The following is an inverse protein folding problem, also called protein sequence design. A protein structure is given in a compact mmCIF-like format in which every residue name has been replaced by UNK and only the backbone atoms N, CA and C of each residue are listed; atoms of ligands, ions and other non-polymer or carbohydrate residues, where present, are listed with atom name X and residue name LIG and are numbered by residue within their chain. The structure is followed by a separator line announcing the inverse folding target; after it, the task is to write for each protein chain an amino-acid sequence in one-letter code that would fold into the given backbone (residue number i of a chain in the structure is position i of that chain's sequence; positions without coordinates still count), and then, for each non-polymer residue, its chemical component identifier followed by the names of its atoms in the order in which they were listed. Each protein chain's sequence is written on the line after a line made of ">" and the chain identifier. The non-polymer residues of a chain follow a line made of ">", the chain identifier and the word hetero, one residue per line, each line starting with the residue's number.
data_IF_712970014451
#
_entry.id   IF_712970014451
#
_cell.length_a   1.000
_cell.length_b   1.000
_cell.length_c   1.000
_cell.angle_alpha   90.00
_cell.angle_beta   90.00
_cell.angle_gamma   90.00
#
_symmetry.space_group_name_H-M   'P 1'
#
loop_
_entity.id
_entity.type
_entity.pdbx_description
1 polymer ?
#
# COMPACT_ATOMS: atom_id res chain seq x y z
N UNK A 1 26.91 12.23 -4.03
CA UNK A 1 27.29 11.82 -2.89
C UNK A 1 25.89 10.72 -2.30
N UNK A 2 24.83 11.05 -2.37
CA UNK A 2 23.58 9.79 -1.78
C UNK A 2 23.53 9.11 -2.52
N UNK A 3 24.37 8.95 -4.12
CA UNK A 3 23.64 7.56 -4.91
C UNK A 3 25.34 6.84 -4.91
N UNK A 4 25.92 7.32 -4.24
CA UNK A 4 27.73 6.34 -3.97
C UNK A 4 27.44 5.51 -2.70
N UNK A 5 27.09 6.38 -1.82
CA UNK A 5 26.85 5.54 -0.18
C UNK A 5 25.30 4.59 -0.51
N UNK A 6 24.48 4.74 -0.67
CA UNK A 6 23.30 3.95 -1.23
C UNK A 6 23.55 2.73 -2.09
N UNK A 7 24.21 2.75 -3.19
CA UNK A 7 24.72 1.98 -4.33
C UNK A 7 25.39 1.10 -3.73
N UNK A 8 26.23 1.24 -2.80
CA UNK A 8 27.39 0.89 -1.90
C UNK A 8 27.06 -0.22 -0.74
N UNK A 9 25.99 0.13 0.11
CA UNK A 9 25.42 -0.23 1.10
C UNK A 9 24.20 -1.10 1.08
N UNK A 10 23.85 -0.52 -0.42
CA UNK A 10 22.03 -1.70 -0.78
C UNK A 10 22.85 -3.00 -1.47
N UNK A 11 24.68 -2.77 -1.97
CA UNK A 11 24.84 -4.17 -2.36
C UNK A 11 25.14 -5.62 -1.85
N UNK A 12 25.77 -5.02 -0.09
CA UNK A 12 25.53 -6.42 0.78
C UNK A 12 23.99 -6.46 1.25
N UNK A 13 23.90 -7.80 1.17
CA UNK A 13 22.74 -8.60 1.57
C UNK A 13 22.69 -8.70 3.19
N UNK A 14 23.78 -8.71 3.38
CA UNK A 14 24.12 -8.80 4.95
C UNK A 14 23.60 -7.43 6.03
N UNK A 15 24.02 -6.27 5.06
CA UNK A 15 23.80 -4.86 5.71
C UNK A 15 22.30 -5.00 5.48
N UNK A 16 21.43 -5.06 4.27
CA UNK A 16 20.34 -5.12 4.20
C UNK A 16 19.75 -5.68 5.16
N UNK A 17 19.65 -6.99 5.57
CA UNK A 17 19.33 -7.52 6.98
C UNK A 17 19.50 -6.75 8.29
N UNK A 18 20.83 -6.84 8.50
CA UNK A 18 20.99 -5.67 9.44
C UNK A 18 20.42 -4.19 9.39
N UNK A 19 20.07 -3.82 8.64
CA UNK A 19 19.43 -2.71 8.05
C UNK A 19 18.00 -2.86 9.09
N UNK A 20 17.39 -4.15 8.23
CA UNK A 20 16.20 -4.57 8.72
C UNK A 20 15.53 -5.06 9.77
N UNK A 21 16.98 -5.08 10.85
CA UNK A 21 16.46 -5.67 12.03
C UNK A 21 16.74 -4.68 12.73
N UNK A 22 17.50 -3.76 12.79
CA UNK A 22 17.38 -2.66 13.68
C UNK A 22 17.03 -1.51 13.34
N UNK A 23 15.96 -1.10 12.33
CA UNK A 23 14.82 -0.78 12.37
C UNK A 23 13.43 -1.70 12.69
N UNK A 24 13.94 -2.52 12.82
CA UNK A 24 12.36 -3.67 13.41
C UNK A 24 12.01 -2.57 14.83
N UNK A 25 13.33 -3.17 15.39
CA UNK A 25 13.73 -2.70 16.76
C UNK A 25 13.31 -1.35 17.35
N UNK A 26 14.38 -0.36 16.97
CA UNK A 26 13.59 0.87 16.48
C UNK A 26 12.00 1.08 16.27
N UNK A 27 11.54 0.56 15.60
CA UNK A 27 9.89 0.73 15.20
C UNK A 27 9.22 -0.08 16.38
N UNK A 28 9.52 -1.51 17.23
CA UNK A 28 9.21 -1.63 18.40
C UNK A 28 9.18 -0.85 19.40
N UNK A 29 10.57 -0.21 19.98
CA UNK A 29 10.85 0.96 20.73
C UNK A 29 9.96 2.31 20.63
N UNK A 30 9.52 2.62 19.50
CA UNK A 30 8.96 3.95 19.07
C UNK A 30 7.05 3.39 18.99
N UNK A 31 7.24 1.98 18.95
CA UNK A 31 5.67 1.94 19.14
C UNK A 31 4.98 1.89 20.69
N UNK A 32 6.40 1.71 21.75
CA UNK A 32 5.55 1.79 23.37
C UNK A 32 5.79 3.22 23.54
N UNK A 33 6.48 4.62 22.47
CA UNK A 33 6.13 5.28 23.11
C UNK A 33 4.90 6.61 22.71
N UNK A 34 4.55 6.86 23.83
CA UNK A 34 2.88 7.52 23.20
C UNK A 34 3.06 9.06 22.79
N UNK A 35 4.72 9.08 21.99
CA UNK A 35 4.95 10.46 21.41
C UNK A 35 4.83 10.40 19.67
N UNK A 36 4.07 11.42 19.28
CA UNK A 36 3.83 11.02 17.60
C UNK A 36 5.24 11.86 17.64
N UNK A 37 6.06 10.89 16.27
CA UNK A 37 7.07 12.08 15.79
C UNK A 37 6.40 12.85 14.82
N UNK A 38 7.15 13.87 14.64
CA UNK A 38 6.69 14.96 14.18
C UNK A 38 7.15 14.32 12.31
N UNK A 39 6.13 15.26 11.48
CA UNK A 39 5.67 14.08 10.19
C UNK A 39 5.84 12.85 9.60
N UNK A 40 5.23 12.59 10.69
CA UNK A 40 4.64 10.81 10.80
C UNK A 40 6.55 9.93 10.19
N UNK A 41 7.27 10.36 10.93
CA UNK A 41 9.27 9.64 10.94
C UNK A 41 8.88 8.29 11.46
N UNK A 42 7.97 7.86 11.98
CA UNK A 42 7.95 6.66 12.30
C UNK A 42 7.28 6.04 11.57
N UNK A 43 6.35 6.52 10.98
CA UNK A 43 5.91 5.49 9.59
C UNK A 43 6.88 5.37 8.40
N UNK A 44 7.49 6.34 8.35
CA UNK A 44 9.33 6.17 6.95
C UNK A 44 9.86 5.04 7.69
N UNK A 45 10.11 4.98 8.89
CA UNK A 45 10.55 3.41 9.12
C UNK A 45 10.19 2.40 9.30
N UNK A 46 8.88 2.13 8.73
CA UNK A 46 7.96 1.19 8.24
C UNK A 46 8.25 0.91 7.24
N UNK A 47 7.86 2.30 6.34
CA UNK A 47 7.79 2.08 4.98
C UNK A 47 9.19 1.79 4.58
N UNK A 48 10.46 2.41 5.07
CA UNK A 48 11.80 1.81 4.41
C UNK A 48 12.03 0.12 5.00
N UNK A 49 11.17 -0.12 5.84
CA UNK A 49 11.32 -1.81 6.13
C UNK A 49 10.59 -2.44 4.61
N UNK A 50 9.99 -2.23 4.51
CA UNK A 50 9.02 -2.62 3.17
C UNK A 50 9.95 -2.34 1.81
N UNK A 51 10.39 -1.27 1.87
CA UNK A 51 11.27 -1.51 1.05
C UNK A 51 12.78 -2.24 0.71
N UNK A 52 13.55 -2.32 2.03
CA UNK A 52 14.43 -3.25 2.29
C UNK A 52 14.29 -4.72 2.02
N UNK A 53 12.66 -4.95 2.60
CA UNK A 53 12.10 -6.36 2.13
C UNK A 53 12.55 -6.49 0.91
N UNK A 54 11.43 -5.52 0.13
CA UNK A 54 11.15 -5.81 -1.67
C UNK A 54 12.04 -6.03 -2.26
N UNK A 55 13.06 -4.99 -1.78
CA UNK A 55 14.49 -5.28 -2.60
C UNK A 55 15.51 -6.68 -2.09
N UNK A 56 15.75 -7.50 -0.84
CA UNK A 56 15.91 -8.55 -1.01
C UNK A 56 15.06 -9.69 -1.72
N UNK A 57 13.32 -9.60 -1.84
CA UNK A 57 12.84 -10.49 -2.09
C UNK A 57 13.20 -10.45 -3.84
N UNK A 58 13.50 -9.72 -4.77
CA UNK A 58 14.05 -8.99 -6.00
C UNK A 58 15.15 -9.38 -6.07
N UNK A 59 16.19 -9.38 -5.56
CA UNK A 59 17.38 -10.03 -5.80
C UNK A 59 17.20 -11.50 -5.02
N UNK A 60 16.41 -12.23 -4.80
CA UNK A 60 16.22 -13.68 -4.82
C UNK A 60 15.89 -13.84 -6.12
N UNK A 61 15.39 -13.28 -6.86
CA UNK A 61 14.66 -13.35 -8.21
C UNK A 61 12.89 -14.08 -7.79
N UNK A 62 12.70 -13.89 -6.85
CA UNK A 62 11.21 -14.31 -5.83
C UNK A 62 10.61 -14.30 -7.08
N UNK A 63 10.02 -12.76 -7.65
CA UNK A 63 9.32 -12.31 -8.21
C UNK A 63 9.18 -13.12 -9.80
N UNK A 64 10.12 -13.92 -10.37
CA UNK A 64 10.57 -14.20 -11.62
C UNK A 64 10.10 -15.27 -11.58
N UNK A 65 9.90 -15.90 -10.53
CA UNK A 65 10.17 -17.88 -10.05
C UNK A 65 8.31 -18.07 -10.14
N UNK A 66 8.67 -19.36 -11.28
CA UNK A 66 6.88 -20.11 -10.99
C UNK A 66 6.62 -20.52 -10.22
N UNK A 67 5.69 -20.40 -9.20
CA UNK A 67 5.44 -21.09 -7.83
C UNK A 67 4.41 -22.06 -8.25
N UNK A 68 4.79 -22.89 -7.11
CA UNK A 68 3.73 -23.97 -7.23
C UNK A 68 2.76 -23.52 -6.45
N UNK A 69 0.99 -24.06 -6.69
CA UNK A 69 0.16 -23.53 -6.51
C UNK A 69 -0.09 -24.28 -4.63
N UNK A 70 0.30 -25.11 -4.77
CA UNK A 70 0.58 -25.48 -3.37
C UNK A 70 1.41 -24.38 -2.00
N UNK A 71 2.59 -23.98 -2.96
CA UNK A 71 3.28 -22.80 -2.16
C UNK A 71 2.42 -21.36 -1.87
N UNK A 72 1.71 -21.12 -2.76
CA UNK A 72 0.70 -20.21 -2.73
C UNK A 72 -0.71 -20.49 -1.78
N UNK A 73 -0.89 -20.98 -1.92
CA UNK A 73 -1.83 -21.93 -0.95
C UNK A 73 -1.06 -21.69 0.65
N UNK A 74 -0.10 -22.23 1.12
CA UNK A 74 0.60 -21.92 2.07
C UNK A 74 0.71 -20.79 2.38
N UNK A 75 1.25 -19.88 1.89
CA UNK A 75 1.60 -18.44 2.26
C UNK A 75 -0.16 -17.90 2.23
N UNK A 76 -0.88 -18.13 1.60
CA UNK A 76 -2.50 -17.81 2.17
C UNK A 76 -2.81 -17.60 3.18
N UNK A 77 -2.71 -19.43 3.73
CA UNK A 77 -3.17 -19.86 5.24
C UNK A 77 -1.94 -19.25 6.06
N UNK A 78 -0.76 -19.45 5.62
CA UNK A 78 0.37 -18.51 6.71
C UNK A 78 -0.58 -16.71 7.05
N UNK A 79 -0.54 -16.13 5.87
CA UNK A 79 -1.13 -15.00 5.82
C UNK A 79 -2.76 -14.54 6.73
N UNK A 80 -3.25 -15.72 6.13
CA UNK A 80 -4.55 -15.56 7.09
C UNK A 80 -4.30 -16.35 8.88
N UNK A 81 -3.58 -16.70 8.88
CA UNK A 81 -2.96 -16.98 10.17
C UNK A 81 -2.74 -15.96 11.09
N UNK A 82 -2.02 -15.50 10.51
CA UNK A 82 -0.85 -14.07 11.13
C UNK A 82 -2.00 -13.32 11.10
N UNK A 83 -3.16 -12.89 10.55
CA UNK A 83 -4.06 -12.06 10.06
C UNK A 83 -5.22 -12.10 11.52
N UNK A 84 -5.45 -13.21 11.67
CA UNK A 84 -6.13 -13.31 12.81
C UNK A 84 -5.08 -13.71 14.27
N UNK A 85 -4.36 -13.61 14.29
CA UNK A 85 -3.52 -13.91 15.49
C UNK A 85 -2.30 -12.48 15.95
N UNK A 86 -2.77 -11.64 14.99
CA UNK A 86 -2.56 -9.99 15.44
C UNK A 86 -3.78 -9.07 14.54
N UNK A 87 -5.20 -9.07 15.38
CA UNK A 87 -6.06 -8.57 14.91
C UNK A 87 -5.63 -6.56 15.62
N UNK A 88 -6.79 -5.91 14.86
CA UNK A 88 -6.55 -4.41 15.47
C UNK A 88 -5.53 -3.85 15.01
N UNK A 89 -4.94 -3.56 13.87
CA UNK A 89 -4.11 -3.05 12.77
C UNK A 89 -4.62 -1.65 12.54
N UNK A 90 -4.47 -0.53 13.14
CA UNK A 90 -5.18 0.67 12.75
C UNK A 90 -3.72 2.01 12.50
N UNK A 91 -3.15 1.84 11.34
CA UNK A 91 -1.76 3.16 10.84
C UNK A 91 -2.39 4.43 11.57
N UNK A 92 -3.53 4.35 11.44
CA UNK A 92 -4.39 6.07 11.71
C UNK A 92 -3.72 6.56 13.06
N UNK A 93 -3.64 5.70 14.21
CA UNK A 93 -3.40 5.81 15.30
C UNK A 93 -2.02 5.24 15.52
N UNK A 94 -1.57 4.09 15.02
CA UNK A 94 -0.52 3.88 14.88
C UNK A 94 -0.57 2.67 15.71
N UNK A 95 -1.37 1.46 15.49
CA UNK A 95 -1.88 0.38 16.48
C UNK A 95 -1.24 -0.48 15.55
N UNK A 96 -0.11 -1.54 15.53
CA UNK A 96 0.73 -2.27 15.30
C UNK A 96 -0.43 -3.64 15.31
N UNK A 97 -1.48 -3.14 16.10
CA UNK A 97 -1.98 -5.15 16.68
C UNK A 97 -2.00 -4.84 18.57
N UNK A 98 -2.90 -6.51 18.47
CA UNK A 98 -3.15 -6.28 19.79
C UNK A 98 -1.84 -6.13 20.55
N UNK A 99 -1.01 -6.19 20.49
CA UNK A 99 0.55 -7.16 21.52
C UNK A 99 1.22 -5.57 21.03
N UNK A 100 1.13 -4.09 20.63
CA UNK A 100 1.53 -2.92 20.46
C UNK A 100 3.08 -3.33 20.16
N UNK A 101 3.94 -3.01 20.35
CA UNK A 101 5.51 -3.55 19.70
C UNK A 101 5.70 -4.51 19.42
N UNK A 102 5.29 -5.79 20.52
CA UNK A 102 5.31 -6.78 19.89
C UNK A 102 4.79 -7.46 18.56
N UNK A 103 3.42 -6.33 18.07
CA UNK A 103 2.62 -6.56 17.18
C UNK A 103 3.85 -6.41 15.79
N UNK A 104 4.72 -5.41 16.08
CA UNK A 104 5.38 -4.77 14.77
C UNK A 104 5.86 -5.91 14.04
N UNK A 105 6.55 -7.19 14.44
CA UNK A 105 7.02 -8.56 13.26
C UNK A 105 5.58 -9.28 12.90
N UNK A 106 5.01 -9.14 13.35
CA UNK A 106 3.53 -9.54 12.51
C UNK A 106 2.99 -9.19 11.47
N UNK A 107 3.51 -7.59 12.15
CA UNK A 107 2.56 -5.98 11.09
C UNK A 107 3.36 -6.57 9.80
N UNK A 108 4.45 -6.40 10.00
CA UNK A 108 5.73 -6.69 8.95
C UNK A 108 5.77 -7.88 8.18
N UNK A 109 5.12 -8.91 8.83
CA UNK A 109 5.27 -10.33 7.95
C UNK A 109 3.88 -10.25 7.38
N UNK A 110 2.29 -9.52 7.77
CA UNK A 110 1.56 -9.72 7.49
C UNK A 110 1.93 -9.01 5.60
N UNK A 111 2.53 -7.39 5.87
CA UNK A 111 2.49 -6.84 4.78
C UNK A 111 3.29 -7.38 3.67
N UNK A 112 4.20 -7.87 4.31
CA UNK A 112 5.00 -8.84 2.91
C UNK A 112 4.32 -10.06 2.47
N UNK A 113 3.56 -10.80 3.43
CA UNK A 113 3.24 -11.48 2.75
C UNK A 113 2.05 -11.44 2.04
N UNK A 114 0.90 -10.76 2.26
CA UNK A 114 0.24 -9.58 1.40
C UNK A 114 0.32 -9.44 0.09
N UNK A 115 1.77 -8.60 0.36
CA UNK A 115 2.44 -7.80 -1.22
C UNK A 115 2.48 -8.78 -1.96
N UNK A 116 3.55 -10.27 -1.45
CA UNK A 116 3.75 -11.57 -2.43
C UNK A 116 2.16 -11.83 -3.09
N UNK A 117 1.35 -12.11 -2.38
CA UNK A 117 0.14 -12.65 -2.83
C UNK A 117 -0.54 -11.61 -3.84
N UNK A 118 -0.42 -10.66 -3.57
CA UNK A 118 -0.86 -9.08 -4.12
C UNK A 118 -0.40 -9.33 -5.69
N UNK A 119 0.96 -9.55 -5.80
CA UNK A 119 2.20 -9.49 -6.94
C UNK A 119 1.97 -11.10 -7.75
N UNK A 120 1.40 -11.67 -7.16
CA UNK A 120 1.12 -13.16 -7.44
C UNK A 120 -0.27 -13.16 -8.11
N UNK A 121 -1.32 -12.53 -7.66
CA UNK A 121 -2.82 -12.64 -7.91
C UNK A 121 -2.42 -11.38 -9.58
N UNK A 122 -1.58 -10.48 -9.54
CA UNK A 122 -1.39 -9.02 -10.59
C UNK A 122 -0.75 -10.09 -11.38
N UNK A 123 0.10 -11.19 -11.58
CA UNK A 123 0.90 -12.01 -12.77
C UNK A 123 -0.34 -12.86 -12.91
N UNK A 124 -1.19 -13.60 -12.32
CA UNK A 124 -2.74 -14.34 -12.70
C UNK A 124 -3.49 -13.65 -14.29
N UNK A 125 -3.82 -12.38 -13.51
CA UNK A 125 -4.41 -11.47 -14.13
C UNK A 125 -3.52 -10.89 -15.35
N UNK A 126 -2.48 -10.89 -15.77
CA UNK A 126 -1.97 -10.29 -16.45
C UNK A 126 -2.48 -9.65 -17.89
N UNK A 127 -2.80 -10.65 -18.40
CA UNK A 127 -3.09 -11.45 -19.54
C UNK A 127 -5.08 -10.67 -19.79
N UNK A 128 -5.85 -10.40 -18.97
CA UNK A 128 -7.24 -9.65 -19.02
C UNK A 128 -7.00 -8.77 -19.02
N UNK A 129 -8.66 -8.38 -19.33
CA UNK A 129 -8.81 -7.10 -18.96
C UNK A 129 -8.88 -6.62 -17.51
N UNK A 130 -9.19 -7.14 -17.27
CA UNK A 130 -8.74 -6.92 -15.36
C UNK A 130 -7.44 -6.42 -15.05
N UNK A 131 -6.34 -6.93 -15.30
CA UNK A 131 -4.98 -6.86 -15.38
C UNK A 131 -4.62 -5.68 -16.05
N UNK A 132 -4.68 -5.12 -17.32
CA UNK A 132 -5.28 -4.23 -17.67
C UNK A 132 -5.47 -2.60 -16.82
N UNK A 133 -6.87 -2.91 -16.14
CA UNK A 133 -7.04 -2.03 -15.94
C UNK A 133 -6.59 -1.68 -14.21
N UNK A 134 -6.23 -2.95 -13.60
CA UNK A 134 -5.00 -2.83 -12.22
C UNK A 134 -3.93 -2.19 -12.92
N UNK A 135 -3.22 -2.72 -14.23
CA UNK A 135 -1.98 -1.77 -14.54
C UNK A 135 -2.14 -0.66 -14.74
N UNK A 136 -3.09 -0.18 -15.34
CA UNK A 136 -3.62 1.60 -15.52
C UNK A 136 -3.63 1.93 -13.72
N UNK A 137 -4.52 1.52 -12.80
CA UNK A 137 -4.95 2.45 -11.55
C UNK A 137 -3.67 1.83 -10.81
N UNK A 138 -2.20 1.28 -11.05
CA UNK A 138 -1.26 1.21 -10.61
C UNK A 138 -0.12 1.86 -11.08
N UNK A 139 -0.18 2.59 -12.34
CA UNK A 139 0.24 3.66 -12.76
C UNK A 139 0.18 5.39 -12.25
N UNK A 140 -0.95 5.02 -12.17
CA UNK A 140 -1.83 6.61 -11.26
C UNK A 140 -1.90 6.73 -9.97
N UNK A 141 -1.25 5.75 -9.17
CA UNK A 141 -1.73 5.67 -8.06
C UNK A 141 -1.07 7.32 -7.05
N UNK A 142 0.06 7.70 -7.59
CA UNK A 142 0.05 9.25 -7.00
C UNK A 142 -0.59 9.95 -7.41
N UNK A 143 -1.98 10.02 -8.09
CA UNK A 143 -2.38 10.46 -8.30
C UNK A 143 -3.93 10.06 -7.48
N UNK A 144 -3.84 9.04 -7.45
CA UNK A 144 -5.05 8.35 -6.16
C UNK A 144 -4.63 8.81 -4.99
N UNK A 145 -3.34 8.49 -4.60
CA UNK A 145 -3.07 8.46 -3.20
C UNK A 145 -3.16 10.22 -3.12
N UNK A 146 -2.83 11.59 -3.62
CA UNK A 146 -3.06 12.59 -3.59
C UNK A 146 -4.48 13.09 -3.17
N UNK A 147 -5.16 12.51 -4.20
CA UNK A 147 -6.97 12.99 -4.68
C UNK A 147 -7.82 12.12 -4.10
N UNK A 148 -7.65 11.05 -3.28
CA UNK A 148 -8.72 9.78 -2.65
C UNK A 148 -9.73 10.85 -1.64
N UNK A 149 -8.82 11.22 -0.48
CA UNK A 149 -9.36 11.85 0.50
C UNK A 149 -10.53 12.93 0.06
N UNK A 150 -10.10 13.95 -0.65
CA UNK A 150 -10.88 15.02 -1.40
C UNK A 150 -12.24 14.35 -2.21
N UNK A 151 -11.96 13.13 -2.96
CA UNK A 151 -12.75 12.41 -3.72
C UNK A 151 -13.74 11.51 -3.15
N UNK A 152 -13.34 11.01 -1.82
CA UNK A 152 -14.12 10.84 -1.25
C UNK A 152 -15.39 11.72 0.02
N UNK A 153 -14.66 13.07 -0.09
CA UNK A 153 -15.25 14.37 0.95
C UNK A 153 -16.35 14.20 -0.06
N UNK A 154 -16.11 15.11 -1.40
CA UNK A 154 -16.73 15.03 -2.56
C UNK A 154 -17.94 14.48 -2.48
N UNK A 155 -17.66 13.66 -2.97
CA UNK A 155 -18.69 11.95 -2.72
C UNK A 155 -19.73 12.50 -1.41
N UNK A 156 -19.25 12.29 -0.62
CA UNK A 156 -20.10 12.19 1.22
C UNK A 156 -21.01 13.52 0.64
N UNK A 157 -20.23 14.81 0.85
CA UNK A 157 -21.19 15.80 0.86
C UNK A 157 -22.11 15.74 -0.58
N UNK A 158 -22.17 15.25 -1.75
CA UNK A 158 -22.90 15.24 -2.44
C UNK A 158 -24.04 14.05 -2.10
N UNK A 159 -23.70 13.01 -1.66
CA UNK A 159 -24.87 12.08 -1.39
C UNK A 159 -25.49 12.44 -0.14
N UNK A 160 -24.35 12.90 1.03
CA UNK A 160 -25.33 13.74 1.99
C UNK A 160 -26.65 14.64 1.73
N UNK A 161 -26.97 14.97 0.99
CA UNK A 161 -27.91 15.66 -0.32
C UNK A 161 -29.48 15.01 -0.28
N UNK A 162 -29.29 13.61 -0.52
CA UNK A 162 -30.03 13.35 -1.03
C UNK A 162 -30.60 11.51 -0.47
N UNK A 163 -29.23 11.05 0.70
CA UNK A 163 -29.14 9.92 1.53
C UNK A 163 -28.82 10.33 2.55
N UNK A 164 -29.72 9.96 3.99
CA UNK A 164 -29.44 9.60 5.04
C UNK A 164 -28.24 8.38 5.56
N UNK A 165 -27.14 8.95 5.36
CA UNK A 165 -26.25 8.01 5.40
C UNK A 165 -26.02 7.85 7.24
N UNK A 166 -26.44 7.92 7.90
CA UNK A 166 -26.23 7.69 9.25
C UNK A 166 -27.48 6.59 9.94
N UNK A 167 -28.72 6.25 8.68
CA UNK A 167 -29.16 5.49 8.95
C UNK A 167 -29.57 3.78 7.66
N UNK A 168 -27.86 3.95 7.19
CA UNK A 168 -27.89 3.51 5.94
C UNK A 168 -27.19 1.82 7.26
N UNK A 169 -27.88 0.52 6.67
CA UNK A 169 -27.34 -0.42 7.61
C UNK A 169 -27.23 -1.87 6.84
N UNK A 170 -26.31 -2.86 6.81
CA UNK A 170 -26.50 -4.32 6.22
C UNK A 170 -26.05 -4.05 4.98
N UNK A 171 -26.76 -4.23 3.94
CA UNK A 171 -26.21 -4.82 2.80
C UNK A 171 -26.04 -3.19 1.62
N UNK A 172 -27.18 -1.89 2.56
CA UNK A 172 -27.17 -0.52 1.75
C UNK A 172 -25.98 -0.04 2.11
N UNK A 173 -25.41 -0.39 3.67
CA UNK A 173 -24.40 0.20 4.00
C UNK A 173 -23.21 -0.22 3.08
N UNK A 174 -22.66 -1.17 2.72
CA UNK A 174 -21.67 -1.99 1.83
C UNK A 174 -21.98 -1.71 0.42
N UNK A 175 -22.98 -1.32 -0.06
CA UNK A 175 -23.45 -0.74 -1.29
C UNK A 175 -22.81 0.56 -1.55
N UNK A 176 -23.42 1.03 -0.59
CA UNK A 176 -22.96 2.91 -0.55
C UNK A 176 -21.39 3.03 -0.51
N UNK A 177 -20.67 2.01 0.43
CA UNK A 177 -19.29 2.12 0.37
C UNK A 177 -18.55 1.78 -0.87
N UNK A 178 -19.14 0.78 -1.07
CA UNK A 178 -18.21 0.44 -2.26
C UNK A 178 -18.71 1.32 -3.93
N UNK A 179 -19.54 1.89 -3.80
CA UNK A 179 -20.13 2.70 -4.77
C UNK A 179 -19.43 4.31 -4.65
N UNK A 180 -19.04 5.07 -3.47
CA UNK A 180 -18.61 5.53 -3.31
C UNK A 180 -16.64 5.56 -3.23
N UNK A 181 -16.30 4.83 -3.39
CA UNK A 181 -15.19 4.08 -3.47
C UNK A 181 -14.57 3.63 -4.64
N UNK A 182 -15.84 3.31 -5.41
CA UNK A 182 -15.69 3.57 -6.87
C UNK A 182 -15.90 4.84 -7.65
N UNK A 183 -16.91 5.45 -7.50
CA UNK A 183 -16.89 7.23 -7.32
C UNK A 183 -15.39 7.67 -7.53
N UNK A 184 -15.07 7.79 -6.58
CA UNK A 184 -13.85 8.54 -5.95
C UNK A 184 -12.41 7.83 -6.92
N UNK A 185 -12.76 6.26 -7.28
CA UNK A 185 -11.02 6.10 -7.78
C UNK A 185 -11.55 6.29 -9.17
N UNK A 186 -12.72 6.32 -9.80
CA UNK A 186 -12.68 7.06 -11.02
C UNK A 186 -12.67 8.65 -11.43
N UNK A 187 -13.13 9.40 -10.02
CA UNK A 187 -12.77 10.22 -10.62
C UNK A 187 -11.38 11.13 -10.41
N UNK A 188 -10.79 10.65 -9.47
CA UNK A 188 -9.47 10.86 -9.31
C UNK A 188 -8.55 10.21 -11.10
N UNK A 189 -8.95 9.17 -11.89
CA UNK A 189 -8.82 8.89 -12.57
C UNK A 189 -8.74 9.32 -14.06
N UNK A 190 -10.25 10.11 -13.70
CA UNK A 190 -10.37 11.40 -14.90
C UNK A 190 -9.76 12.40 -14.96
N UNK A 191 -9.39 13.18 -13.34
CA UNK A 191 -9.11 14.58 -13.46
C UNK A 191 -7.72 13.62 -13.62
N UNK A 192 -6.85 12.92 -13.36
CA UNK A 192 -5.32 12.60 -13.90
C UNK A 192 -5.27 12.92 -15.21
N UNK A 193 -6.18 12.35 -16.17
CA UNK A 193 -5.92 11.93 -17.24
C UNK A 193 -6.46 13.52 -17.97
N UNK A 194 -7.25 14.38 -17.27
CA UNK A 194 -7.27 15.93 -17.64
C UNK A 194 -6.21 16.81 -17.40
N UNK A 195 -5.21 16.00 -16.31
CA UNK A 195 -3.76 16.99 -16.47
C UNK A 195 -2.81 16.53 -17.43
N UNK A 196 -2.80 15.65 -17.15
CA UNK A 196 -2.05 14.94 -18.50
C UNK A 196 -2.20 15.71 -19.78
N UNK A 197 -3.60 15.87 -20.38
CA UNK A 197 -3.99 16.69 -21.35
C UNK A 197 -3.62 17.72 -21.30
N UNK A 198 -3.87 19.09 -20.72
CA UNK A 198 -3.38 20.12 -19.90
C UNK A 198 -1.73 19.99 -20.15
N UNK A 199 -0.94 19.25 -19.73
CA UNK A 199 0.55 19.04 -19.84
C UNK A 199 0.90 18.91 -20.89
N UNK A 200 0.04 17.84 -21.75
CA UNK A 200 0.56 17.77 -23.20
C UNK A 200 0.39 18.82 -23.90
N UNK A 201 -0.92 19.88 -23.80
CA UNK A 201 -0.85 20.85 -24.85
C UNK A 201 0.07 22.33 -24.31
N UNK A 202 0.05 22.62 -23.19
CA UNK A 202 1.29 23.33 -22.63
C UNK A 202 2.73 23.00 -23.37
N UNK A 203 3.18 21.99 -23.22
CA UNK A 203 4.42 21.11 -23.63
C UNK A 203 4.50 21.11 -25.26
N UNK A 204 3.50 20.77 -26.03
CA UNK A 204 3.10 21.11 -27.51
C UNK A 204 3.41 22.04 -28.06
N UNK A 205 3.03 23.63 -27.71
CA UNK A 205 3.27 24.48 -27.93
C UNK A 205 4.65 25.41 -28.20
N UNK A 206 5.77 24.93 -27.21
CA UNK A 206 7.27 25.20 -27.14
C UNK A 206 8.18 25.04 -28.37
N UNK A 207 7.17 23.71 -29.34
CA UNK A 207 7.98 23.02 -30.31
C UNK A 207 7.65 23.14 -32.22
N UNK A 208 6.26 24.53 -31.61
CA UNK A 208 6.68 24.56 -32.77
C UNK A 208 7.46 25.84 -33.03
#
# INVERSE_FOLDING_TARGET
>A
VYHLVIDRCLKSRRFLIGCLVVLTVLTMLLAELPILLPWSLDLAFVGTIFMIAGTLLQRADFFDRDWNLWVIIGILVFYLSLSRANPGINMSVREYGVYQAFSVPFFILIGITGSMLCIWVGKAFQNCIVGTVLAYIGQNTIVLLALHILGLEIFEMAAAKFINIGELTGTAFVLYHTVRVTASVCGCLLFGKILDGIRRALHGKHRG
#
